data_IF_912301320495
#
_entry.id   IF_912301320495
#
_cell.length_a   1.000
_cell.length_b   1.000
_cell.length_c   1.000
_cell.angle_alpha   90.00
_cell.angle_beta   90.00
_cell.angle_gamma   90.00
#
_symmetry.space_group_name_H-M   'P 1'
#
loop_
_entity.id
_entity.type
_entity.pdbx_description
1 polymer ?
#
# COMPACT_ATOMS: atom_id res chain seq x y z
N UNK A 1 5.24 0.11 22.77
CA UNK A 1 3.71 0.31 22.15
C UNK A 1 4.02 -0.58 20.78
N UNK A 2 2.59 -0.58 20.63
CA UNK A 2 2.52 -1.17 19.38
C UNK A 2 2.53 -0.21 18.41
N UNK A 3 2.75 -0.97 17.01
CA UNK A 3 3.10 -0.40 15.59
C UNK A 3 1.56 0.11 15.47
N UNK A 4 1.29 1.35 14.38
CA UNK A 4 0.59 1.49 13.80
C UNK A 4 0.45 1.22 12.31
N UNK A 5 -0.99 1.02 11.40
CA UNK A 5 -1.12 0.68 10.38
C UNK A 5 -2.09 1.42 9.68
N UNK A 6 -1.16 2.09 8.77
CA UNK A 6 -1.41 3.80 8.15
C UNK A 6 -2.12 3.10 6.77
N UNK A 7 -2.74 3.62 6.42
CA UNK A 7 -3.39 3.53 4.62
C UNK A 7 -3.37 4.43 3.67
N UNK A 8 -2.42 4.92 2.73
CA UNK A 8 -2.30 6.12 1.84
C UNK A 8 -2.45 5.78 0.91
N UNK A 9 -4.24 6.33 0.51
CA UNK A 9 -4.67 6.51 -0.77
C UNK A 9 -4.75 7.65 -1.94
N UNK A 10 -5.13 7.50 -3.08
CA UNK A 10 -4.91 8.38 -3.98
C UNK A 10 -4.76 7.91 -5.29
N UNK A 11 -4.92 8.83 -6.57
CA UNK A 11 -4.84 8.83 -7.76
C UNK A 11 -3.70 8.57 -8.20
N UNK A 12 -3.42 8.37 -9.25
CA UNK A 12 -1.93 8.72 -10.11
C UNK A 12 -1.19 10.23 -9.92
N UNK A 13 -0.02 10.90 -9.47
CA UNK A 13 0.32 11.84 -9.38
C UNK A 13 -0.67 12.98 -8.20
N UNK A 14 -1.32 12.48 -7.21
CA UNK A 14 -1.78 13.05 -5.77
C UNK A 14 -0.83 13.37 -4.99
N UNK A 15 0.31 13.03 -5.23
CA UNK A 15 1.08 13.76 -3.82
C UNK A 15 1.14 12.36 -2.66
N UNK A 16 0.27 11.47 -2.90
CA UNK A 16 0.40 10.55 -1.81
C UNK A 16 1.91 9.82 -1.22
N UNK A 17 3.12 9.65 -2.02
CA UNK A 17 4.42 8.90 -1.84
C UNK A 17 5.23 10.16 -1.34
N UNK A 18 5.07 11.44 -1.50
CA UNK A 18 5.27 12.78 -1.10
C UNK A 18 5.06 12.99 0.44
N UNK A 19 3.67 12.56 0.41
CA UNK A 19 2.82 12.79 2.16
C UNK A 19 3.15 11.38 2.58
N UNK A 20 3.58 10.31 2.32
CA UNK A 20 4.13 9.13 3.12
C UNK A 20 5.10 9.49 3.47
N UNK A 21 6.25 9.80 2.75
CA UNK A 21 7.58 10.10 3.11
C UNK A 21 7.68 11.00 4.13
N UNK A 22 6.92 12.35 4.20
CA UNK A 22 6.54 12.94 5.07
C UNK A 22 6.38 12.86 6.38
N UNK A 23 5.13 11.49 6.10
CA UNK A 23 4.73 11.28 7.44
C UNK A 23 5.41 9.69 7.90
N UNK A 24 6.53 9.12 7.66
CA UNK A 24 7.42 8.74 7.89
C UNK A 24 8.38 9.19 8.57
N UNK A 25 9.03 9.92 7.59
CA UNK A 25 10.04 11.25 8.62
C UNK A 25 10.12 11.82 9.66
N UNK A 26 8.57 12.25 9.99
CA UNK A 26 8.15 12.99 11.69
C UNK A 26 7.80 11.85 12.20
N UNK A 27 7.49 10.65 11.90
CA UNK A 27 7.37 9.51 12.93
C UNK A 27 8.75 8.84 13.62
N UNK A 28 10.11 8.68 12.91
CA UNK A 28 11.40 8.55 13.15
C UNK A 28 12.30 8.44 12.30
N UNK A 29 13.81 8.74 13.10
CA UNK A 29 14.76 8.23 11.73
C UNK A 29 14.88 6.94 11.40
N UNK A 30 14.66 6.01 11.78
CA UNK A 30 14.75 4.82 11.65
C UNK A 30 13.59 4.07 10.93
N UNK A 31 13.72 5.00 9.24
CA UNK A 31 12.59 4.38 8.09
C UNK A 31 13.60 3.01 7.69
N UNK A 32 12.66 1.89 7.46
CA UNK A 32 12.84 1.12 6.21
C UNK A 32 11.72 1.47 5.03
N UNK A 33 12.17 1.04 3.39
CA UNK A 33 11.22 1.38 2.55
C UNK A 33 11.35 -0.20 2.05
N UNK A 34 10.09 -0.30 1.25
CA UNK A 34 9.95 -1.68 0.56
C UNK A 34 9.55 -0.82 -0.73
N UNK A 35 10.23 -1.58 -1.80
CA UNK A 35 10.27 -1.35 -2.90
C UNK A 35 9.43 -2.40 -3.92
N UNK A 36 8.21 -2.77 -3.94
CA UNK A 36 7.33 -3.31 -4.58
C UNK A 36 7.30 -3.53 -6.26
N UNK A 37 7.97 -2.81 -6.48
CA UNK A 37 8.23 -2.42 -8.02
C UNK A 37 9.33 -3.70 -8.89
N UNK A 38 8.61 -4.37 -9.60
CA UNK A 38 9.25 -5.36 -10.49
C UNK A 38 9.58 -4.42 -12.09
N UNK A 39 10.83 -4.20 -11.98
CA UNK A 39 11.76 -3.65 -13.17
C UNK A 39 11.35 -4.29 -14.61
N UNK A 40 10.41 -3.93 -15.42
CA UNK A 40 10.36 -4.70 -16.60
C UNK A 40 10.85 -3.92 -18.20
N UNK A 41 11.00 -2.47 -17.80
CA UNK A 41 11.12 -1.64 -18.56
C UNK A 41 12.13 -0.40 -18.25
N UNK A 42 12.53 0.52 -19.20
CA UNK A 42 13.15 1.64 -18.90
C UNK A 42 12.64 2.83 -18.55
N UNK A 43 11.96 2.53 -18.21
CA UNK A 43 10.70 4.04 -18.17
C UNK A 43 10.63 3.49 -16.85
N UNK A 44 10.20 2.34 -16.40
CA UNK A 44 9.87 1.71 -14.98
C UNK A 44 11.30 1.91 -14.21
N UNK A 45 12.47 1.49 -14.81
CA UNK A 45 14.18 1.94 -13.89
C UNK A 45 13.77 3.32 -13.75
N UNK A 46 13.44 4.23 -14.92
CA UNK A 46 13.57 5.67 -14.57
C UNK A 46 12.72 6.22 -13.21
N UNK A 47 11.49 5.87 -13.25
CA UNK A 47 10.89 5.81 -11.97
C UNK A 47 11.49 5.40 -11.09
N UNK A 48 11.66 4.17 -10.67
CA UNK A 48 12.15 3.62 -9.20
C UNK A 48 13.20 4.77 -9.26
N UNK A 49 14.34 5.04 -10.32
CA UNK A 49 15.70 5.88 -9.48
C UNK A 49 15.47 7.22 -8.90
N UNK A 50 14.45 7.88 -10.09
CA UNK A 50 13.79 9.27 -9.07
C UNK A 50 12.86 9.38 -7.96
N UNK A 51 12.19 8.01 -7.76
CA UNK A 51 11.93 7.98 -6.71
C UNK A 51 12.99 7.93 -5.39
N UNK A 52 13.84 6.61 -5.61
CA UNK A 52 15.24 6.77 -4.78
C UNK A 52 15.83 8.05 -4.55
N UNK A 53 16.06 8.62 -5.45
CA UNK A 53 16.76 10.05 -5.28
C UNK A 53 15.73 10.90 -4.39
N UNK A 54 14.96 10.67 -4.01
CA UNK A 54 13.98 11.68 -3.27
C UNK A 54 14.26 11.49 -1.93
N UNK A 55 14.56 9.81 -1.34
CA UNK A 55 14.47 9.55 0.04
C UNK A 55 15.85 9.65 0.97
N UNK A 56 15.71 10.25 2.00
CA UNK A 56 16.88 10.62 2.72
C UNK A 56 17.91 8.83 2.39
N UNK A 57 19.32 9.31 2.45
CA UNK A 57 20.36 7.96 2.15
C UNK A 57 20.51 6.91 3.27
N UNK A 58 19.88 7.85 4.36
CA UNK A 58 19.98 6.94 6.07
C UNK A 58 18.90 5.81 5.74
N UNK A 59 17.68 5.65 5.17
CA UNK A 59 16.82 4.76 4.59
C UNK A 59 17.07 3.40 4.23
N UNK A 60 16.82 2.81 4.70
CA UNK A 60 17.11 1.09 4.28
C UNK A 60 15.99 0.64 3.73
N UNK A 61 16.36 0.33 1.74
CA UNK A 61 15.67 0.12 1.14
C UNK A 61 15.87 -1.54 1.02
N UNK A 62 14.60 -1.93 1.07
CA UNK A 62 14.62 -3.72 0.60
C UNK A 62 13.52 -3.65 -0.58
N UNK A 63 13.42 -4.71 -1.25
CA UNK A 63 12.88 -4.71 -2.40
C UNK A 63 12.24 -6.06 -2.76
N UNK A 64 10.87 -5.87 -2.81
CA UNK A 64 9.46 -6.92 -2.44
C UNK A 64 8.57 -6.92 -3.74
N UNK A 65 8.97 -7.49 -4.58
CA UNK A 65 8.22 -7.65 -5.43
C UNK A 65 7.63 -9.09 -5.57
N UNK A 66 7.79 -9.99 -4.79
CA UNK A 66 6.86 -11.10 -4.43
C UNK A 66 7.44 -11.24 -2.75
N UNK A 67 6.31 -11.88 -2.44
CA UNK A 67 6.71 -12.29 -1.00
C UNK A 67 7.35 -11.70 0.12
N UNK A 68 6.52 -10.01 -0.17
CA UNK A 68 6.50 -8.96 0.93
C UNK A 68 6.29 -9.29 2.29
N UNK A 69 5.81 -10.55 2.72
CA UNK A 69 5.01 -10.92 3.98
C UNK A 69 6.74 -10.64 4.94
N UNK A 70 7.69 -11.82 4.13
CA UNK A 70 9.35 -11.99 4.55
C UNK A 70 10.02 -10.76 5.04
N UNK A 71 10.07 -10.09 3.69
CA UNK A 71 10.76 -9.11 4.01
C UNK A 71 10.24 -7.63 4.57
N UNK A 72 8.92 -7.76 4.77
CA UNK A 72 8.13 -6.60 5.99
C UNK A 72 9.02 -7.48 7.49
N UNK A 73 8.80 -8.38 7.71
CA UNK A 73 9.79 -9.10 8.91
C UNK A 73 10.97 -9.08 9.15
N UNK A 74 11.73 -8.69 7.92
CA UNK A 74 13.29 -8.61 8.43
C UNK A 74 13.39 -6.84 8.55
N UNK A 75 12.73 -6.10 7.48
CA UNK A 75 12.52 -4.80 7.58
C UNK A 75 12.12 -4.39 9.31
N UNK A 76 11.46 -4.74 9.92
CA UNK A 76 10.88 -4.53 11.09
C UNK A 76 11.84 -4.70 12.18
N UNK A 77 12.55 -5.68 12.21
CA UNK A 77 14.27 -5.66 12.91
C UNK A 77 15.04 -4.80 13.21
N UNK A 78 15.22 -3.58 12.03
CA UNK A 78 15.84 -2.48 12.04
C UNK A 78 15.20 -1.34 11.94
N UNK A 79 13.41 -1.20 11.68
CA UNK A 79 13.51 0.04 11.44
C UNK A 79 11.98 0.48 12.79
N UNK A 80 11.67 1.56 12.66
CA UNK A 80 10.25 1.79 13.88
C UNK A 80 9.21 2.24 12.68
N UNK A 81 9.67 2.58 11.68
CA UNK A 81 8.46 2.55 10.29
C UNK A 81 9.06 2.17 8.96
N UNK A 82 7.81 1.60 8.35
CA UNK A 82 8.18 0.72 7.35
C UNK A 82 7.04 1.79 6.27
N UNK A 83 7.69 1.92 5.29
CA UNK A 83 6.55 2.45 3.93
C UNK A 83 6.91 1.64 3.17
N UNK A 84 5.55 1.16 2.58
CA UNK A 84 5.30 0.05 1.81
C UNK A 84 4.96 0.58 0.36
N UNK A 85 5.83 0.72 -0.67
CA UNK A 85 5.55 1.34 -1.58
C UNK A 85 5.35 0.62 -3.01
N UNK A 86 4.67 0.00 -3.70
CA UNK A 86 3.19 0.21 -3.03
C UNK A 86 2.20 -1.26 -3.19
N UNK A 87 0.76 -1.34 -2.96
CA UNK A 87 -0.32 -2.31 -3.15
C UNK A 87 0.14 -2.83 -4.42
N UNK A 88 -0.46 -1.47 -5.07
CA UNK A 88 -0.86 -1.67 -6.42
C UNK A 88 -0.14 -2.27 -7.31
N UNK A 89 1.41 -1.87 -6.75
CA UNK A 89 2.43 -2.50 -7.89
C UNK A 89 2.10 -3.68 -7.56
N UNK A 90 2.80 -4.09 -6.54
CA UNK A 90 2.35 -5.60 -5.68
C UNK A 90 1.27 -6.90 -5.76
N UNK A 91 0.36 -6.19 -5.72
CA UNK A 91 -1.16 -6.47 -6.47
C UNK A 91 -0.73 -7.38 -8.01
N UNK A 92 -0.47 -5.82 -8.56
CA UNK A 92 -0.31 -6.38 -9.95
C UNK A 92 0.95 -7.47 -10.08
N UNK A 93 1.82 -7.50 -9.52
CA UNK A 93 3.10 -8.54 -9.96
C UNK A 93 2.66 -9.95 -8.89
N UNK A 94 1.74 -10.54 -8.18
CA UNK A 94 0.61 -11.57 -8.13
C UNK A 94 -0.06 -11.85 -8.64
N UNK A 95 -0.90 -10.61 -9.37
CA UNK A 95 -1.59 -11.15 -10.85
C UNK A 95 -1.37 -11.70 -11.98
N UNK A 96 0.13 -10.81 -12.19
CA UNK A 96 0.65 -11.15 -13.41
C UNK A 96 2.13 -12.06 -13.43
N UNK A 97 1.70 -12.90 -11.85
CA UNK A 97 3.05 -13.93 -11.88
C UNK A 97 2.72 -15.23 -12.55
N UNK A 98 3.76 -16.16 -13.22
CA UNK A 98 3.72 -16.99 -13.60
C UNK A 98 2.73 -18.62 -13.34
N UNK A 99 3.10 -18.48 -11.44
CA UNK A 99 2.38 -19.16 -10.80
C UNK A 99 1.12 -19.14 -10.65
N UNK A 100 0.39 -18.28 -10.65
CA UNK A 100 -0.95 -17.58 -10.90
C UNK A 100 -1.95 -18.85 -11.18
N UNK A 101 -2.85 -19.41 -10.53
CA UNK A 101 -4.08 -19.87 -11.18
C UNK A 101 -4.60 -19.30 -12.41
N UNK A 102 -5.21 -20.26 -13.30
CA UNK A 102 -5.76 -19.49 -14.62
C UNK A 102 -7.61 -19.25 -14.45
N UNK A 103 -7.96 -19.78 -13.30
CA UNK A 103 -9.64 -19.39 -12.79
C UNK A 103 -9.51 -18.13 -11.89
N UNK A 104 -10.21 -17.07 -12.42
CA UNK A 104 -10.70 -15.92 -11.48
C UNK A 104 -10.64 -15.91 -10.18
N UNK A 105 -11.41 -16.91 -9.71
CA UNK A 105 -11.86 -17.41 -8.23
C UNK A 105 -10.82 -17.35 -7.10
N UNK A 106 -9.70 -18.71 -7.91
CA UNK A 106 -8.59 -19.10 -7.26
C UNK A 106 -7.50 -17.95 -7.23
N UNK A 107 -7.10 -16.48 -8.28
CA UNK A 107 -6.22 -15.87 -7.93
C UNK A 107 -6.58 -14.86 -6.82
N UNK A 108 -7.77 -14.47 -7.55
CA UNK A 108 -8.48 -13.89 -6.02
C UNK A 108 -7.81 -14.21 -4.81
N UNK A 109 -8.33 -15.44 -4.25
CA UNK A 109 -8.30 -16.53 -3.02
C UNK A 109 -6.71 -16.08 -2.94
N UNK A 110 -5.93 -16.44 -3.73
CA UNK A 110 -4.25 -16.34 -4.04
C UNK A 110 -3.58 -15.16 -3.13
N UNK A 111 -4.52 -13.54 -4.07
CA UNK A 111 -3.95 -12.74 -3.87
C UNK A 111 -4.05 -12.03 -2.43
N UNK A 112 -5.80 -12.40 -1.93
CA UNK A 112 -6.34 -12.19 -0.86
C UNK A 112 -5.38 -12.46 0.56
N UNK A 113 -5.07 -13.79 0.14
CA UNK A 113 -4.30 -14.82 1.11
C UNK A 113 -2.71 -13.90 1.29
N UNK A 114 -1.99 -13.36 0.11
CA UNK A 114 -0.62 -13.06 0.46
C UNK A 114 -1.00 -11.59 1.29
N UNK A 115 -2.08 -11.23 1.10
CA UNK A 115 -2.56 -9.46 1.95
C UNK A 115 -3.07 -9.55 2.97
N UNK A 116 -3.38 -11.12 3.30
CA UNK A 116 -3.44 -11.43 4.91
C UNK A 116 -2.46 -11.21 6.04
N UNK A 117 -1.60 -12.18 4.96
CA UNK A 117 0.12 -12.60 5.25
C UNK A 117 0.69 -11.35 6.44
N UNK A 118 0.55 -10.46 5.41
CA UNK A 118 1.42 -8.87 5.21
C UNK A 118 0.11 -7.90 6.89
N UNK A 119 -0.97 -8.20 6.65
CA UNK A 119 -2.11 -7.50 7.67
C UNK A 119 -1.35 -8.71 8.80
N UNK A 120 -1.93 -9.85 9.07
CA UNK A 120 -1.12 -10.56 9.91
C UNK A 120 -0.04 -10.03 10.50
N UNK A 121 1.11 -10.33 9.99
CA UNK A 121 2.25 -9.49 10.45
C UNK A 121 2.32 -8.05 11.09
N UNK A 122 1.47 -6.94 10.28
CA UNK A 122 1.48 -5.75 10.83
C UNK A 122 0.61 -5.43 11.89
N UNK A 123 -0.56 -6.08 12.05
CA UNK A 123 -0.94 -6.10 13.49
C UNK A 123 -0.28 -6.52 14.59
N UNK A 124 0.40 -7.44 14.50
CA UNK A 124 1.91 -7.76 15.77
C UNK A 124 2.68 -7.00 15.84
N UNK A 125 3.33 -6.71 14.46
CA UNK A 125 4.41 -5.51 14.59
C UNK A 125 4.49 -4.35 15.71
N UNK A 126 5.42 -4.02 16.47
CA UNK A 126 6.20 -2.79 16.93
C UNK A 126 5.97 -1.55 16.05
N UNK A 127 6.73 -1.71 15.30
CA UNK A 127 7.10 -1.03 13.75
C UNK A 127 5.37 -0.26 13.66
N UNK A 128 5.65 0.83 12.90
CA UNK A 128 4.39 1.52 12.61
C UNK A 128 4.48 1.34 10.65
N UNK A 129 3.19 0.81 10.25
CA UNK A 129 3.42 0.20 8.75
C UNK A 129 2.41 1.18 7.59
N UNK A 130 2.85 1.78 6.59
CA UNK A 130 2.70 2.81 5.94
C UNK A 130 2.25 2.09 4.41
N UNK A 131 1.03 1.63 4.52
CA UNK A 131 0.61 1.00 3.06
C UNK A 131 0.38 2.22 2.01
N UNK A 132 1.24 2.55 0.63
CA UNK A 132 0.93 3.57 -0.43
C UNK A 132 0.29 2.77 -1.32
N UNK A 133 -0.92 3.06 -1.66
CA UNK A 133 -1.76 2.55 -2.86
C UNK A 133 -2.56 3.39 -3.72
N UNK A 134 -2.83 3.15 -4.96
CA UNK A 134 -3.45 3.60 -6.07
C UNK A 134 -5.22 3.34 -5.83
N UNK A 135 -5.90 4.65 -5.60
CA UNK A 135 -7.06 4.44 -6.21
C UNK A 135 -7.40 4.15 -7.34
N UNK A 136 -7.94 3.43 -8.15
CA UNK A 136 -8.25 2.96 -9.34
C UNK A 136 -9.73 2.26 -10.14
N UNK A 137 -10.49 2.87 -8.83
CA UNK A 137 -11.71 2.40 -9.11
C UNK A 137 -12.81 3.52 -9.50
N UNK A 138 -12.17 4.58 -9.16
CA UNK A 138 -13.22 5.86 -9.91
C UNK A 138 -13.15 6.39 -10.94
N UNK A 139 -12.06 5.36 -11.91
CA UNK A 139 -12.05 5.91 -13.85
C UNK A 139 -13.23 4.95 -14.27
N UNK A 140 -12.88 5.50 -15.92
CA UNK A 140 -13.66 4.86 -16.64
C UNK A 140 -13.35 2.93 -16.06
N UNK A 141 -14.26 2.63 -16.75
CA UNK A 141 -14.46 1.23 -16.90
C UNK A 141 -13.39 0.38 -18.01
N UNK A 142 -12.87 -0.24 -17.73
CA UNK A 142 -11.80 -0.57 -18.73
C UNK A 142 -12.06 -2.08 -19.67
N UNK A 143 -11.72 -1.71 -20.94
CA UNK A 143 -12.49 -2.22 -21.76
C UNK A 143 -12.02 -4.04 -21.78
N UNK A 144 -10.70 -4.06 -21.30
CA UNK A 144 -9.72 -5.31 -20.89
C UNK A 144 -10.23 -6.18 -20.40
N UNK A 145 -10.17 -7.62 -20.24
CA UNK A 145 -10.98 -7.94 -19.28
C UNK A 145 -9.73 -8.53 -17.81
N UNK A 146 -8.50 -8.04 -18.15
CA UNK A 146 -7.67 -8.21 -16.73
C UNK A 146 -7.84 -7.18 -16.16
N UNK A 147 -7.58 -5.76 -17.00
CA UNK A 147 -8.14 -4.84 -16.30
C UNK A 147 -8.60 -4.70 -15.72
N UNK A 148 -10.02 -5.20 -15.76
CA UNK A 148 -10.99 -5.37 -14.56
C UNK A 148 -11.08 -5.51 -13.34
N UNK A 149 -10.54 -6.88 -14.27
CA UNK A 149 -10.40 -7.99 -12.60
C UNK A 149 -9.03 -7.41 -11.96
N UNK A 150 -8.04 -6.97 -12.41
CA UNK A 150 -7.15 -5.66 -11.47
C UNK A 150 -7.68 -4.73 -10.66
N UNK A 151 -8.35 -4.11 -11.49
CA UNK A 151 -9.08 -3.16 -10.89
C UNK A 151 -10.38 -3.69 -9.58
N UNK A 152 -11.06 -4.56 -10.12
CA UNK A 152 -11.65 -5.35 -9.14
C UNK A 152 -11.44 -5.80 -7.64
N UNK A 153 -10.18 -6.25 -7.65
CA UNK A 153 -8.49 -7.27 -6.69
C UNK A 153 -8.39 -5.68 -6.28
N UNK A 154 -7.81 -4.65 -6.93
CA UNK A 154 -7.29 -3.41 -6.36
C UNK A 154 -8.36 -3.11 -4.96
N UNK A 155 -9.47 -2.62 -5.71
CA UNK A 155 -10.62 -2.56 -4.67
C UNK A 155 -10.65 -3.31 -3.73
N UNK A 156 -10.71 -4.44 -3.60
CA UNK A 156 -10.89 -5.33 -2.59
C UNK A 156 -9.71 -5.55 -1.50
N UNK A 157 -8.29 -5.46 -2.23
CA UNK A 157 -7.29 -5.38 -0.71
C UNK A 157 -7.28 -3.77 -0.53
N UNK A 158 -7.73 -3.21 -1.19
CA UNK A 158 -7.39 -1.26 -0.38
C UNK A 158 -8.80 -1.68 0.79
N UNK A 159 -9.65 -2.10 0.16
CA UNK A 159 -10.91 -2.34 1.55
C UNK A 159 -10.48 -2.95 3.00
N UNK A 160 -9.50 -3.76 2.26
CA UNK A 160 -9.29 -4.94 3.35
C UNK A 160 -8.13 -4.11 3.99
N UNK A 161 -7.05 -3.89 3.48
CA UNK A 161 -6.32 -2.91 4.34
C UNK A 161 -6.87 -2.05 4.97
N UNK A 162 -7.63 -0.96 4.74
CA UNK A 162 -8.68 -0.09 4.86
C UNK A 162 -9.23 -0.13 6.35
N UNK A 163 -9.87 -1.51 6.55
CA UNK A 163 -11.01 -2.08 7.62
C UNK A 163 -9.31 -2.17 8.92
N UNK A 164 -8.52 -3.07 8.57
CA UNK A 164 -7.51 -2.96 9.31
C UNK A 164 -6.87 -1.73 10.09
N UNK A 165 -6.61 -0.58 9.08
CA UNK A 165 -5.62 0.63 9.19
C UNK A 165 -6.24 0.77 10.59
N UNK A 166 -5.33 1.81 11.22
CA UNK A 166 -6.09 2.86 12.02
C UNK A 166 -5.78 4.12 11.52
N UNK A 167 -5.68 4.85 10.81
CA UNK A 167 -5.61 5.67 10.12
C UNK A 167 -5.57 5.82 8.33
N UNK A 168 -6.51 6.00 7.80
CA UNK A 168 -6.79 6.03 6.29
C UNK A 168 -6.57 7.53 5.80
N UNK A 169 -5.67 7.94 4.97
CA UNK A 169 -5.73 8.84 4.24
C UNK A 169 -5.55 9.04 2.16
N UNK A 170 -6.85 9.26 1.94
CA UNK A 170 -7.30 9.87 0.66
C UNK A 170 -6.06 11.13 0.90
N UNK A 171 -5.34 10.98 -0.23
CA UNK A 171 -4.68 12.46 -0.73
C UNK A 171 -5.19 12.52 -2.16
N UNK A 172 -5.47 13.89 -2.52
CA UNK A 172 -5.98 14.79 -3.62
C UNK A 172 -5.14 16.09 -3.97
N UNK A 173 -4.34 16.17 -5.28
CA UNK A 173 -4.04 17.86 -5.10
C UNK A 173 -2.78 17.82 -4.03
N UNK A 174 -2.31 16.93 -3.54
CA UNK A 174 -1.38 16.76 -2.13
C UNK A 174 -1.86 17.18 -1.04
N UNK A 175 -3.34 17.31 -0.74
CA UNK A 175 -3.45 17.93 -0.03
C UNK A 175 -4.47 16.22 0.92
N UNK A 176 -4.06 15.64 1.99
CA UNK A 176 -4.43 14.65 2.80
C UNK A 176 -5.61 14.83 3.58
N UNK A 177 -6.67 13.74 3.47
CA UNK A 177 -7.54 14.03 4.19
C UNK A 177 -7.46 12.92 5.32
N UNK A 178 -7.85 12.82 6.17
CA UNK A 178 -8.30 11.55 7.31
C UNK A 178 -9.03 10.75 7.40
N UNK A 179 -9.73 9.60 6.75
CA UNK A 179 -11.07 9.46 6.45
C UNK A 179 -11.53 8.96 7.53
N UNK A 180 -10.90 8.07 8.39
CA UNK A 180 -11.46 7.17 9.55
C UNK A 180 -12.12 8.64 11.13
N UNK A 181 -11.71 10.03 10.81
CA UNK A 181 -12.17 10.87 11.71
C UNK A 181 -13.54 11.16 10.83
N UNK A 182 -13.99 11.42 9.72
CA UNK A 182 -15.06 11.96 8.70
C UNK A 182 -15.93 10.83 9.09
N UNK A 183 -15.88 9.72 9.26
CA UNK A 183 -16.59 8.62 9.23
C UNK A 183 -17.07 7.92 10.77
N UNK A 184 -16.45 8.36 11.54
CA UNK A 184 -16.68 8.60 13.03
C UNK A 184 -17.38 9.56 13.13
N UNK A 185 -17.33 10.88 12.84
CA UNK A 185 -18.46 12.07 13.08
C UNK A 185 -19.34 12.10 12.47
N UNK A 186 -19.71 11.15 11.27
CA UNK A 186 -20.79 10.63 10.52
C UNK A 186 -22.18 10.06 11.04
N UNK A 187 -20.54 8.72 12.02
CA UNK A 187 -22.09 7.80 12.55
C UNK A 187 -22.62 8.35 14.24
N UNK A 188 -21.76 9.28 14.71
CA UNK A 188 -22.30 9.91 15.95
C UNK A 188 -23.76 10.74 15.12
N UNK A 189 -23.76 11.69 14.51
CA UNK A 189 -24.97 12.50 13.91
C UNK A 189 -26.22 11.29 13.78
N UNK A 190 -26.26 10.24 13.18
CA UNK A 190 -26.80 9.63 12.52
C UNK A 190 -27.75 8.55 13.64
N UNK A 191 -26.87 8.66 15.47
CA UNK A 191 -27.84 8.04 15.95
C UNK A 191 -28.45 8.84 17.14
N UNK A 192 -28.63 10.03 16.54
CA UNK A 192 -29.50 10.83 17.70
C UNK A 192 -30.36 11.88 16.94
N UNK A 193 -31.43 10.96 15.37
CA UNK A 193 -31.99 11.67 15.27
C UNK A 193 -33.46 10.85 15.49
#
# INVERSE_FOLDING_TARGET
MQGKIVLIIGGTRSGKSAFAEQYATKQSDKVAYIATAHVYDQEMQTRVTLHRERRPDTWQTFEAPYHADQILLEAAKQADVILFDCLTLYTSNLLLSADIASNREERLQFIIGEIDKLLLFSQKSQATILFVTNEVGMGIVPENALAREYRDIAGMVNEKIAACADEVYLVICGLPVELKKLTAQISKEVHHG
#
